data_IF_212885620506
#
_entry.id   IF_212885620506
#
_cell.length_a   1.000
_cell.length_b   1.000
_cell.length_c   1.000
_cell.angle_alpha   90.00
_cell.angle_beta   90.00
_cell.angle_gamma   90.00
#
_symmetry.space_group_name_H-M   'P 1'
#
loop_
_entity.id
_entity.type
_entity.pdbx_description
1 polymer ?
#
# COMPACT_ATOMS: atom_id res chain seq x y z
N UNK A 1 52.77 32.70 27.60
CA UNK A 1 52.69 31.40 27.16
C UNK A 1 51.12 31.71 26.71
N UNK A 2 50.97 31.92 24.90
CA UNK A 2 50.95 31.48 24.05
C UNK A 2 49.53 30.12 24.38
N UNK A 3 48.82 30.33 23.15
CA UNK A 3 47.69 29.08 22.65
C UNK A 3 48.17 28.60 21.53
N UNK A 4 47.47 27.22 20.89
CA UNK A 4 46.79 26.82 20.39
C UNK A 4 45.13 26.47 20.44
N UNK A 5 44.33 26.28 20.63
CA UNK A 5 43.56 26.67 18.76
C UNK A 5 43.77 25.61 18.15
N UNK A 6 41.89 25.09 17.49
CA UNK A 6 41.63 24.44 16.89
C UNK A 6 41.19 23.29 16.96
N UNK A 7 40.04 21.64 16.51
CA UNK A 7 39.87 22.46 14.98
C UNK A 7 38.20 21.91 15.13
N UNK A 8 37.71 22.93 14.43
CA UNK A 8 36.33 22.57 13.63
C UNK A 8 36.37 21.69 12.86
N UNK A 9 35.85 20.35 13.04
CA UNK A 9 35.73 18.90 11.69
C UNK A 9 34.82 20.24 10.52
N UNK A 10 35.39 20.16 9.48
CA UNK A 10 34.79 21.23 8.11
C UNK A 10 33.54 20.25 8.00
N UNK A 11 32.76 20.36 7.63
CA UNK A 11 31.88 20.46 6.16
C UNK A 11 32.57 20.96 4.94
N UNK A 12 33.35 20.31 4.14
CA UNK A 12 34.05 21.14 2.99
C UNK A 12 32.76 20.49 2.02
N UNK A 13 32.65 21.85 1.27
CA UNK A 13 32.14 21.43 -0.30
C UNK A 13 32.39 20.96 -1.21
N UNK A 14 32.63 19.34 -1.82
CA UNK A 14 32.60 19.50 -3.00
C UNK A 14 32.17 17.74 -3.88
N UNK A 15 31.03 17.74 -4.76
CA UNK A 15 31.02 16.96 -5.81
C UNK A 15 30.96 15.30 -4.92
N UNK A 16 29.67 14.75 -4.18
CA UNK A 16 29.03 13.84 -4.54
C UNK A 16 29.63 12.14 -3.95
N UNK A 17 29.11 11.15 -3.77
CA UNK A 17 27.80 11.08 -2.77
C UNK A 17 28.09 10.00 -1.62
N UNK A 18 28.69 9.67 -0.73
CA UNK A 18 28.26 9.00 0.47
C UNK A 18 27.72 9.58 1.62
N UNK A 19 26.71 9.95 2.35
CA UNK A 19 26.10 9.99 3.31
C UNK A 19 25.18 8.37 3.28
N UNK A 20 25.71 7.59 3.61
CA UNK A 20 25.25 6.70 3.79
C UNK A 20 24.12 6.38 5.14
N UNK A 21 22.54 7.38 4.60
CA UNK A 21 21.69 7.45 5.43
C UNK A 21 21.63 6.04 5.18
N UNK A 22 21.95 4.94 6.44
CA UNK A 22 20.72 4.11 6.85
C UNK A 22 19.81 4.43 6.82
N UNK A 23 18.44 3.62 6.18
CA UNK A 23 17.19 4.00 6.44
C UNK A 23 16.98 3.33 7.86
N UNK A 24 15.91 5.03 8.62
CA UNK A 24 16.63 4.90 10.30
C UNK A 24 15.39 3.38 10.64
N UNK A 25 15.93 2.32 10.89
CA UNK A 25 15.31 1.09 10.96
C UNK A 25 14.82 1.17 12.77
N UNK A 26 15.15 2.60 12.89
CA UNK A 26 14.06 2.41 14.65
C UNK A 26 12.90 3.76 14.35
N UNK A 27 12.69 4.30 13.06
CA UNK A 27 11.47 4.92 13.37
C UNK A 27 10.64 3.95 13.15
N UNK A 28 10.77 2.80 12.56
CA UNK A 28 9.64 1.79 12.51
C UNK A 28 9.21 1.32 13.71
N UNK A 29 10.47 1.27 14.73
CA UNK A 29 9.58 0.53 15.75
C UNK A 29 8.92 1.26 16.80
N UNK A 30 8.45 2.23 16.78
CA UNK A 30 7.85 2.91 17.74
C UNK A 30 6.39 3.70 16.77
N UNK A 31 6.11 3.02 15.54
CA UNK A 31 5.39 3.45 14.82
C UNK A 31 3.71 2.78 15.06
N UNK A 32 2.83 3.43 15.84
CA UNK A 32 1.72 3.38 16.18
C UNK A 32 0.75 2.23 15.55
N UNK A 33 -0.17 0.87 15.70
CA UNK A 33 -0.86 0.22 15.23
C UNK A 33 -1.52 0.62 14.21
N UNK A 34 -2.26 2.40 14.51
CA UNK A 34 -2.50 3.24 13.61
C UNK A 34 -1.94 3.50 11.96
N UNK A 35 -0.53 3.57 12.72
CA UNK A 35 0.04 4.37 11.37
C UNK A 35 1.18 3.47 10.79
N UNK A 36 0.83 1.93 11.03
CA UNK A 36 1.72 0.33 10.39
C UNK A 36 0.70 0.42 9.80
N UNK A 37 -0.80 0.42 9.96
CA UNK A 37 -1.88 -0.41 8.99
C UNK A 37 -2.09 1.42 8.13
N UNK A 38 -1.91 2.44 8.11
CA UNK A 38 -1.63 3.59 6.88
C UNK A 38 -0.62 2.78 5.93
N UNK A 39 0.45 2.33 6.97
CA UNK A 39 1.72 1.87 6.00
C UNK A 39 1.43 0.90 4.87
N UNK A 40 0.81 -0.19 5.89
CA UNK A 40 0.66 -1.35 4.77
C UNK A 40 -0.42 -1.13 3.72
N UNK A 41 -1.40 -0.11 4.09
CA UNK A 41 -2.51 0.12 2.69
C UNK A 41 -1.72 0.59 1.61
N UNK A 42 -0.79 1.91 2.41
CA UNK A 42 0.51 1.99 1.02
C UNK A 42 1.36 1.26 0.18
N UNK A 43 1.71 0.33 1.05
CA UNK A 43 2.14 -0.65 0.56
C UNK A 43 1.39 -1.93 -0.56
N UNK A 44 -0.15 -1.90 -0.20
CA UNK A 44 -1.10 -2.41 -1.31
C UNK A 44 -1.51 -1.46 -2.29
N UNK A 45 -1.08 -0.31 -2.21
CA UNK A 45 -1.41 0.60 -3.42
C UNK A 45 -0.24 0.36 -4.04
N UNK A 46 0.93 0.39 -4.09
CA UNK A 46 2.44 0.41 -4.85
C UNK A 46 1.86 -1.11 -5.11
N UNK A 47 1.81 -2.24 -4.53
CA UNK A 47 1.76 -3.51 -4.93
C UNK A 47 0.98 -3.95 -6.38
N UNK A 48 -0.51 -3.26 -5.87
CA UNK A 48 -1.71 -3.15 -7.14
C UNK A 48 -0.75 -2.61 -8.54
N UNK A 49 -0.26 -1.28 -8.10
CA UNK A 49 0.90 -0.90 -9.34
C UNK A 49 1.44 -1.95 -10.89
N UNK A 50 2.37 -2.40 -9.06
CA UNK A 50 3.49 -3.40 -10.00
C UNK A 50 2.19 -4.53 -10.77
N UNK A 51 1.51 -4.88 -10.16
CA UNK A 51 0.40 -6.05 -11.27
C UNK A 51 1.04 -7.94 -10.49
N UNK A 52 1.79 -7.39 -9.75
CA UNK A 52 2.09 -8.68 -9.43
C UNK A 52 1.61 -9.77 -8.21
N UNK A 53 1.40 -10.85 -8.52
CA UNK A 53 0.14 -11.67 -7.72
C UNK A 53 0.67 -11.52 -6.31
N UNK A 54 2.22 -11.95 -6.86
CA UNK A 54 2.68 -12.50 -4.91
C UNK A 54 2.96 -11.26 -4.25
N UNK A 55 3.60 -9.81 -4.79
CA UNK A 55 3.58 -8.81 -3.70
C UNK A 55 2.13 -8.58 -2.95
N UNK A 56 1.04 -8.70 -4.43
CA UNK A 56 -0.39 -8.01 -3.90
C UNK A 56 -0.77 -9.13 -2.49
N UNK A 57 -0.19 -10.36 -2.79
CA UNK A 57 -0.86 -11.06 -1.62
C UNK A 57 -0.05 -11.11 -0.18
N UNK A 58 1.21 -10.50 -0.48
CA UNK A 58 2.06 -10.33 0.40
C UNK A 58 1.44 -9.12 1.07
N UNK A 59 0.70 -7.76 0.50
CA UNK A 59 0.40 -6.90 1.07
C UNK A 59 -0.48 -6.56 1.69
N UNK A 60 -1.61 -7.74 1.17
CA UNK A 60 -2.65 -8.55 1.14
C UNK A 60 -2.69 -8.63 3.15
N UNK A 61 -1.66 -9.82 3.43
CA UNK A 61 -1.19 -10.70 4.44
C UNK A 61 -0.69 -9.50 5.59
N UNK A 62 0.35 -8.08 5.13
CA UNK A 62 0.67 -7.36 5.95
C UNK A 62 -0.29 -6.24 5.94
N UNK A 63 -1.22 -6.09 5.05
CA UNK A 63 -2.70 -5.48 5.60
C UNK A 63 -3.67 -5.76 6.61
N UNK A 64 -3.57 -7.26 6.51
CA UNK A 64 -5.00 -7.88 7.64
C UNK A 64 -4.17 -8.48 9.00
N UNK A 65 -2.74 -8.20 9.12
CA UNK A 65 -1.76 -8.24 10.55
C UNK A 65 -2.10 -6.67 10.90
N UNK A 66 -1.92 -5.91 10.11
CA UNK A 66 -1.58 -4.46 11.03
C UNK A 66 -3.05 -4.25 11.23
N UNK A 67 -4.50 -4.46 10.68
CA UNK A 67 -5.83 -4.46 11.37
C UNK A 67 -5.92 -5.41 12.24
N UNK A 68 -5.35 -6.49 12.94
CA UNK A 68 -5.68 -7.36 13.83
C UNK A 68 -4.96 -6.61 15.25
N UNK A 69 -3.78 -6.00 14.98
CA UNK A 69 -3.21 -5.18 15.86
C UNK A 69 -4.26 -3.70 16.26
N UNK A 70 -4.90 -3.07 15.76
CA UNK A 70 -5.51 -1.70 15.47
C UNK A 70 -6.84 -2.62 16.27
N UNK A 71 -6.85 -3.57 15.66
CA UNK A 71 -8.45 -4.19 16.97
C UNK A 71 -8.23 -4.53 17.99
N UNK A 72 -7.09 -4.79 18.21
CA UNK A 72 -6.23 -5.67 19.80
C UNK A 72 -6.05 -4.13 20.58
N UNK A 73 -5.50 -3.33 20.03
CA UNK A 73 -5.12 -1.88 20.66
C UNK A 73 -6.84 -1.35 21.25
N UNK A 74 -6.96 -1.22 20.17
CA UNK A 74 -8.84 -0.33 20.57
C UNK A 74 -9.54 -1.10 21.55
N UNK A 75 -9.41 -3.11 21.11
CA UNK A 75 -9.87 -3.58 23.00
C UNK A 75 -9.46 -3.40 23.71
N UNK A 76 -8.08 -3.47 23.92
CA UNK A 76 -7.22 -3.06 25.13
C UNK A 76 -7.96 -1.53 25.97
N UNK A 77 -8.72 -0.86 24.91
CA UNK A 77 -8.83 0.82 25.36
C UNK A 77 -7.64 2.09 25.10
N UNK A 78 -7.13 1.65 23.94
CA UNK A 78 -6.21 2.62 23.54
C UNK A 78 -6.75 3.24 22.63
N UNK A 79 -7.01 4.92 22.96
CA UNK A 79 -7.85 5.65 22.06
C UNK A 79 -6.98 5.95 20.42
N UNK A 80 -8.07 5.73 19.87
CA UNK A 80 -8.03 5.66 18.35
C UNK A 80 -7.58 6.99 17.60
N UNK A 81 -6.84 7.08 17.14
CA UNK A 81 -6.40 8.43 16.09
C UNK A 81 -7.50 8.41 14.94
N UNK A 82 -8.01 9.54 15.35
CA UNK A 82 -9.11 9.77 14.28
C UNK A 82 -8.55 10.16 12.82
N UNK A 83 -7.32 11.19 12.94
CA UNK A 83 -6.79 11.40 11.46
C UNK A 83 -6.01 10.40 10.70
N UNK A 84 -5.62 9.36 11.30
CA UNK A 84 -5.03 8.05 11.25
C UNK A 84 -5.96 6.92 10.36
N UNK A 85 -7.21 7.00 11.25
CA UNK A 85 -8.19 5.96 10.57
C UNK A 85 -8.62 6.60 9.27
N UNK A 86 -9.16 8.09 9.34
CA UNK A 86 -9.39 8.88 8.15
C UNK A 86 -9.13 8.68 7.11
N UNK A 87 -7.78 8.92 7.23
CA UNK A 87 -6.37 8.53 5.98
C UNK A 87 -6.59 7.15 5.81
N UNK A 88 -6.57 6.09 6.62
CA UNK A 88 -6.61 4.63 6.39
C UNK A 88 -7.43 4.30 5.48
N UNK A 89 -8.95 4.61 5.66
CA UNK A 89 -10.31 4.64 5.06
C UNK A 89 -9.65 5.18 4.28
N UNK A 90 -10.03 6.66 3.60
CA UNK A 90 -9.29 7.08 2.37
C UNK A 90 -8.59 6.65 1.23
N UNK A 91 -7.66 6.45 1.78
CA UNK A 91 -6.72 5.37 0.90
C UNK A 91 -6.97 3.49 0.50
N UNK A 92 -7.92 3.48 1.43
CA UNK A 92 -8.60 1.83 1.25
C UNK A 92 -9.60 1.87 0.23
N UNK A 93 -10.70 2.91 0.38
CA UNK A 93 -11.26 3.49 -0.83
C UNK A 93 -10.41 3.56 -2.29
N UNK A 94 -9.00 4.42 -2.17
CA UNK A 94 -8.46 4.07 -3.38
C UNK A 94 -8.25 2.97 -4.07
N UNK A 95 -7.61 2.38 -3.09
CA UNK A 95 -7.08 0.43 -3.18
C UNK A 95 -8.39 -0.09 -4.07
N UNK A 96 -9.20 -0.17 -3.16
CA UNK A 96 -10.53 -1.00 -3.36
C UNK A 96 -11.10 -0.69 -5.33
N UNK A 97 -10.90 0.80 -5.52
CA UNK A 97 -11.34 1.25 -6.99
C UNK A 97 -9.74 1.09 -7.57
N UNK A 98 -8.88 0.99 -7.62
CA UNK A 98 -7.12 0.43 -9.03
C UNK A 98 -8.09 -1.43 -8.67
N UNK A 99 -8.11 -2.02 -7.43
CA UNK A 99 -8.65 -3.40 -7.56
C UNK A 99 -9.90 -3.34 -8.33
N UNK A 100 -10.96 -2.96 -8.23
CA UNK A 100 -11.98 -2.96 -9.24
C UNK A 100 -11.39 -2.68 -10.60
N UNK A 101 -10.74 -1.62 -10.82
CA UNK A 101 -10.47 -1.08 -12.17
C UNK A 101 -9.53 -2.17 -13.26
N UNK A 102 -8.58 -3.07 -12.48
CA UNK A 102 -7.70 -4.18 -12.64
C UNK A 102 -8.67 -5.19 -12.83
N UNK A 103 -9.91 -5.76 -12.08
CA UNK A 103 -10.84 -6.66 -12.22
C UNK A 103 -11.49 -6.56 -13.92
N UNK A 104 -12.10 -5.36 -14.33
CA UNK A 104 -12.41 -5.30 -14.96
C UNK A 104 -11.66 -5.05 -16.27
N UNK A 105 -10.17 -4.53 -16.08
CA UNK A 105 -9.20 -4.88 -17.67
C UNK A 105 -8.97 -6.56 -17.93
N UNK A 106 -9.13 -7.37 -16.53
CA UNK A 106 -8.60 -8.66 -16.70
C UNK A 106 -10.24 -9.37 -17.47
N UNK A 107 -11.58 -8.89 -17.04
CA UNK A 107 -12.57 -9.40 -17.54
C UNK A 107 -12.76 -9.29 -19.28
N UNK A 108 -12.24 -7.59 -19.38
CA UNK A 108 -12.20 -7.60 -21.19
C UNK A 108 -11.54 -8.45 -22.10
N UNK A 109 -10.18 -8.83 -20.94
CA UNK A 109 -9.38 -9.58 -22.05
C UNK A 109 -9.45 -10.88 -22.15
N UNK A 110 -10.21 -11.69 -21.01
CA UNK A 110 -10.90 -13.11 -20.96
C UNK A 110 -12.12 -12.80 -21.77
N UNK A 111 -13.14 -11.71 -21.84
CA UNK A 111 -13.86 -11.94 -23.50
C UNK A 111 -13.26 -12.00 -24.71
N UNK A 112 -12.51 -10.94 -24.70
CA UNK A 112 -11.83 -11.10 -26.21
C UNK A 112 -11.17 -12.68 -26.14
N UNK A 113 -10.31 -12.85 -25.53
CA UNK A 113 -9.89 -14.71 -25.75
C UNK A 113 -11.05 -15.42 -26.04
N UNK A 114 -12.55 -15.56 -25.04
CA UNK A 114 -13.28 -16.31 -25.15
C UNK A 114 -13.82 -16.13 -27.02
N UNK A 115 -14.08 -14.83 -27.15
CA UNK A 115 -14.43 -14.49 -28.38
C UNK A 115 -13.84 -15.46 -29.36
N UNK A 116 -12.93 -14.88 -29.49
CA UNK A 116 -11.60 -15.61 -30.62
C UNK A 116 -11.31 -17.20 -30.60
N UNK A 117 -11.51 -17.90 -29.63
CA UNK A 117 -11.80 -19.24 -28.78
C UNK A 117 -13.11 -19.74 -29.84
N UNK A 118 -13.81 -19.22 -30.17
CA UNK A 118 -15.10 -19.36 -30.73
C UNK A 118 -16.54 -20.00 -29.40
N UNK A 119 -15.86 -19.41 -28.84
CA UNK A 119 -16.92 -19.83 -27.50
C UNK A 119 -18.52 -18.63 -27.53
N UNK A 120 -19.58 -18.91 -27.91
CA UNK A 120 -20.43 -18.03 -26.96
C UNK A 120 -20.30 -17.32 -26.62
N UNK A 121 -21.51 -16.01 -26.62
CA UNK A 121 -21.22 -15.04 -25.38
C UNK A 121 -22.02 -15.50 -24.04
N UNK A 122 -21.78 -16.00 -22.77
CA UNK A 122 -22.06 -16.01 -21.65
C UNK A 122 -23.67 -15.61 -22.04
N UNK A 123 -24.98 -16.76 -21.86
CA UNK A 123 -26.30 -15.87 -21.90
C UNK A 123 -26.80 -15.38 -20.58
N UNK A 124 -26.93 -14.27 -20.63
CA UNK A 124 -27.32 -13.46 -19.74
C UNK A 124 -28.88 -12.94 -19.75
N UNK A 125 -29.09 -13.20 -18.32
CA UNK A 125 -30.72 -12.89 -18.16
C UNK A 125 -30.70 -11.18 -17.88
N UNK A 126 -31.87 -11.12 -18.66
CA UNK A 126 -31.75 -9.16 -19.33
C UNK A 126 -32.87 -8.60 -18.22
N UNK A 127 -32.55 -7.68 -17.67
CA UNK A 127 -33.59 -6.80 -17.15
C UNK A 127 -35.00 -6.54 -17.72
N UNK A 128 -34.97 -6.99 -19.24
CA UNK A 128 -36.68 -7.04 -19.38
C UNK A 128 -37.17 -8.50 -19.57
N UNK A 129 -36.39 -9.59 -18.49
CA UNK A 129 -36.61 -10.91 -18.57
C UNK A 129 -36.60 -11.72 -19.40
N UNK A 130 -35.35 -11.26 -20.52
CA UNK A 130 -35.15 -12.57 -21.92
C UNK A 130 -33.79 -12.67 -21.75
N UNK A 131 -33.42 -13.31 -22.31
CA UNK A 131 -32.35 -14.41 -23.06
C UNK A 131 -31.07 -13.26 -23.88
N UNK A 132 -30.42 -12.90 -23.68
CA UNK A 132 -29.77 -11.87 -24.03
C UNK A 132 -28.22 -12.66 -24.70
#
# INVERSE_FOLDING_TARGET
MAAPAAELAACGDTAAPECNGEPAADDFAAATSFARLVDAIRRELAALDTEDPERIEAATAAKLTAMAAVNADVAAGVAPDRALLETARDLNAEAALRAKGKLLGVERRLGSLSALAGRPAPLVYGRNGRWA
#
